data_IF_780215092176
#
_entry.id   IF_780215092176
#
_cell.length_a   1.000
_cell.length_b   1.000
_cell.length_c   1.000
_cell.angle_alpha   90.00
_cell.angle_beta   90.00
_cell.angle_gamma   90.00
#
_symmetry.space_group_name_H-M   'P 1'
#
loop_
_entity.id
_entity.type
_entity.pdbx_description
1 polymer ?
#
# COMPACT_ATOMS: atom_id res chain seq x y z
N UNK A 1 -62.76 -38.79 33.95
CA UNK A 1 -61.66 -38.81 35.11
C UNK A 1 -60.44 -38.52 34.68
N UNK A 2 -59.93 -38.06 34.93
CA UNK A 2 -58.02 -37.97 35.17
C UNK A 2 -57.18 -38.20 34.39
N UNK A 3 -56.28 -37.26 34.07
CA UNK A 3 -55.18 -36.80 35.15
C UNK A 3 -54.67 -35.46 34.57
N UNK A 4 -54.50 -34.47 34.89
CA UNK A 4 -53.75 -33.58 34.98
C UNK A 4 -52.25 -34.12 35.08
N UNK A 5 -51.17 -34.07 34.85
CA UNK A 5 -49.74 -34.34 35.61
C UNK A 5 -49.24 -32.79 35.44
N UNK A 6 -49.44 -32.23 36.70
CA UNK A 6 -48.49 -30.89 36.87
C UNK A 6 -47.31 -31.75 37.10
N UNK A 7 -46.10 -31.47 36.99
CA UNK A 7 -44.50 -31.26 37.04
C UNK A 7 -44.04 -29.90 37.15
N UNK A 8 -43.95 -29.20 38.26
CA UNK A 8 -42.75 -28.39 38.44
C UNK A 8 -41.44 -28.80 37.73
N UNK A 9 -40.83 -27.31 36.75
CA UNK A 9 -39.47 -27.06 37.13
C UNK A 9 -39.42 -26.02 37.12
N UNK A 10 -38.76 -25.26 37.63
CA UNK A 10 -37.33 -24.15 38.04
C UNK A 10 -37.65 -23.27 37.05
N UNK A 11 -37.20 -21.85 37.61
CA UNK A 11 -37.04 -20.72 36.75
C UNK A 11 -35.41 -21.12 36.94
N UNK A 12 -35.26 -21.26 35.61
CA UNK A 12 -33.72 -21.06 35.25
C UNK A 12 -33.26 -19.23 34.87
N UNK A 13 -32.71 -19.24 36.27
CA UNK A 13 -31.47 -18.39 36.33
C UNK A 13 -30.89 -18.30 35.24
N UNK A 14 -30.72 -16.76 34.66
CA UNK A 14 -29.98 -16.25 34.09
C UNK A 14 -28.56 -17.35 34.14
N UNK A 15 -27.91 -17.80 33.39
CA UNK A 15 -26.78 -18.30 33.52
C UNK A 15 -25.52 -17.42 32.88
N UNK A 16 -24.95 -16.26 33.22
CA UNK A 16 -23.94 -15.65 32.90
C UNK A 16 -22.92 -16.85 31.86
N UNK A 17 -23.30 -16.56 30.59
CA UNK A 17 -22.72 -17.79 30.05
C UNK A 17 -20.91 -18.00 30.32
N UNK A 18 -20.43 -18.55 30.35
CA UNK A 18 -19.04 -18.92 30.47
C UNK A 18 -18.11 -18.58 29.06
N UNK A 19 -17.37 -17.58 28.41
CA UNK A 19 -17.31 -17.06 27.48
C UNK A 19 -16.57 -18.64 26.57
N UNK A 20 -16.27 -18.99 24.71
CA UNK A 20 -16.14 -19.59 24.57
C UNK A 20 -14.50 -19.63 24.14
N UNK A 21 -13.86 -20.48 24.77
CA UNK A 21 -12.31 -20.29 23.88
C UNK A 21 -12.14 -20.33 22.53
N UNK A 22 -12.84 -20.84 21.71
CA UNK A 22 -13.34 -20.58 20.21
C UNK A 22 -14.62 -20.64 20.00
N UNK A 23 -14.61 -19.80 18.33
CA UNK A 23 -15.58 -19.71 17.72
C UNK A 23 -15.48 -20.06 16.52
N UNK A 24 -16.48 -20.52 15.56
CA UNK A 24 -16.69 -21.06 14.61
C UNK A 24 -16.95 -20.19 13.42
N UNK A 25 -15.85 -19.68 12.30
CA UNK A 25 -15.88 -18.56 11.34
C UNK A 25 -15.96 -19.28 10.06
N UNK A 26 -16.87 -18.70 9.70
CA UNK A 26 -17.39 -18.50 7.82
C UNK A 26 -16.72 -17.44 7.29
N UNK A 27 -16.16 -17.51 6.71
CA UNK A 27 -15.15 -16.34 6.18
C UNK A 27 -15.98 -16.24 4.47
N UNK A 28 -16.45 -15.36 4.27
CA UNK A 28 -17.26 -14.47 2.76
C UNK A 28 -16.20 -13.95 1.95
N UNK A 29 -16.74 -13.55 0.61
CA UNK A 29 -16.24 -12.94 -0.31
C UNK A 29 -16.49 -11.42 0.38
N UNK A 30 -15.64 -10.06 0.15
CA UNK A 30 -16.41 -8.77 0.30
C UNK A 30 -17.29 -8.21 -0.38
N UNK A 31 -17.55 -8.62 -1.34
CA UNK A 31 -18.82 -8.23 -2.54
C UNK A 31 -19.54 -9.68 -2.48
N UNK A 32 -21.06 -8.80 -2.45
CA UNK A 32 -21.79 -9.89 -3.23
C UNK A 32 -22.29 -10.38 -4.59
N UNK A 33 -22.69 -11.28 -4.99
CA UNK A 33 -23.26 -11.53 -6.54
C UNK A 33 -24.40 -11.06 -6.88
N UNK A 34 -24.20 -10.55 -8.12
CA UNK A 34 -25.85 -10.53 -8.45
C UNK A 34 -27.29 -10.77 -8.16
N UNK A 35 -27.10 -11.68 -7.06
CA UNK A 35 -28.15 -12.34 -6.33
C UNK A 35 -27.99 -11.60 -4.87
N UNK A 36 -26.87 -10.60 -4.72
CA UNK A 36 -27.06 -10.22 -3.24
C UNK A 36 -26.59 -11.48 -1.94
N UNK A 37 -25.92 -12.19 -2.82
CA UNK A 37 -25.32 -13.40 -1.90
C UNK A 37 -23.75 -13.29 -1.81
N UNK A 38 -23.45 -13.06 -0.68
CA UNK A 38 -21.70 -13.23 0.07
C UNK A 38 -21.22 -15.03 0.17
N UNK A 39 -20.43 -15.29 -1.12
CA UNK A 39 -19.80 -16.52 -0.93
C UNK A 39 -19.07 -16.90 -0.31
N UNK A 40 -19.08 -17.80 0.31
CA UNK A 40 -17.97 -18.72 1.15
C UNK A 40 -16.32 -18.56 0.23
N UNK A 41 -15.22 -18.03 0.92
CA UNK A 41 -13.92 -18.05 0.36
C UNK A 41 -13.49 -19.36 0.32
N UNK A 42 -13.71 -20.01 1.74
CA UNK A 42 -12.94 -21.20 2.58
C UNK A 42 -13.80 -22.05 3.24
N UNK A 43 -13.64 -22.99 3.76
CA UNK A 43 -14.60 -23.88 4.55
C UNK A 43 -14.44 -23.30 5.80
N UNK A 44 -15.56 -23.56 6.75
CA UNK A 44 -15.11 -23.15 8.13
C UNK A 44 -14.18 -22.89 9.42
N UNK A 45 -13.47 -22.43 9.79
CA UNK A 45 -12.38 -22.35 10.54
C UNK A 45 -12.85 -22.32 11.86
N UNK A 46 -11.73 -22.46 12.72
CA UNK A 46 -12.19 -22.84 14.16
C UNK A 46 -11.19 -21.71 14.83
N UNK A 47 -11.43 -20.15 14.92
CA UNK A 47 -10.75 -19.16 15.82
C UNK A 47 -11.03 -18.92 17.23
N UNK A 48 -9.66 -18.98 17.44
CA UNK A 48 -9.04 -18.82 18.71
C UNK A 48 -10.10 -17.63 19.11
N UNK A 49 -10.29 -17.45 20.89
CA UNK A 49 -11.56 -16.64 21.47
C UNK A 49 -10.79 -16.59 22.97
N UNK A 50 -9.64 -14.99 22.84
CA UNK A 50 -9.13 -15.40 24.00
C UNK A 50 -9.95 -13.75 24.99
N UNK A 51 -11.09 -13.53 24.64
CA UNK A 51 -11.51 -12.23 25.17
C UNK A 51 -12.81 -12.90 26.30
N UNK A 52 -12.84 -12.31 27.31
CA UNK A 52 -13.20 -12.47 28.66
C UNK A 52 -14.86 -12.04 28.11
N UNK A 53 -15.28 -11.41 26.97
CA UNK A 53 -16.82 -11.15 26.57
C UNK A 53 -16.74 -11.63 25.29
N UNK A 54 -17.86 -11.92 25.08
CA UNK A 54 -18.84 -11.86 23.67
C UNK A 54 -19.31 -11.00 23.16
N UNK A 55 -18.94 -10.34 22.99
CA UNK A 55 -19.42 -8.85 21.81
C UNK A 55 -18.62 -9.00 20.16
N UNK A 56 -19.76 -8.30 19.54
CA UNK A 56 -19.02 -7.63 18.07
C UNK A 56 -17.43 -6.84 17.79
N UNK A 57 -16.96 -6.58 18.47
CA UNK A 57 -15.62 -6.05 19.00
C UNK A 57 -14.74 -7.04 19.00
N UNK A 58 -14.90 -8.01 19.94
CA UNK A 58 -14.03 -9.01 20.61
C UNK A 58 -13.98 -9.99 19.32
N UNK A 59 -15.16 -10.11 18.60
CA UNK A 59 -15.52 -11.32 17.21
C UNK A 59 -14.31 -10.69 16.13
N UNK A 60 -14.28 -9.01 15.98
CA UNK A 60 -13.75 -8.65 14.94
C UNK A 60 -12.34 -8.64 14.87
N UNK A 61 -12.21 -8.51 16.03
CA UNK A 61 -10.56 -9.02 16.57
C UNK A 61 -9.88 -10.31 17.10
N UNK A 62 -10.79 -11.02 16.74
CA UNK A 62 -10.71 -12.63 16.92
C UNK A 62 -10.07 -12.82 15.71
N UNK A 63 -10.97 -12.57 14.83
CA UNK A 63 -11.22 -12.49 13.44
C UNK A 63 -9.63 -12.21 12.55
N UNK A 64 -9.50 -10.81 13.03
CA UNK A 64 -8.66 -9.87 12.64
C UNK A 64 -6.96 -10.96 12.77
N UNK A 65 -6.73 -11.00 14.12
CA UNK A 65 -5.66 -11.81 14.32
C UNK A 65 -5.39 -12.86 13.43
N UNK A 66 -6.57 -13.77 13.70
CA UNK A 66 -6.53 -15.23 12.65
C UNK A 66 -6.43 -15.00 11.49
N UNK A 67 -6.99 -14.44 10.98
CA UNK A 67 -6.60 -14.01 9.37
C UNK A 67 -5.38 -13.19 8.84
N UNK A 68 -4.93 -12.63 9.79
CA UNK A 68 -3.90 -11.74 10.09
C UNK A 68 -3.96 -10.03 9.14
N UNK A 69 -5.64 -9.68 9.05
CA UNK A 69 -6.31 -8.24 8.58
C UNK A 69 -6.71 -7.28 9.56
N UNK A 70 -6.65 -6.21 9.32
CA UNK A 70 -7.12 -5.12 10.54
C UNK A 70 -8.13 -5.11 10.74
N UNK A 71 -8.56 -5.34 12.18
CA UNK A 71 -10.20 -5.24 12.88
C UNK A 71 -10.72 -4.38 12.20
N UNK A 72 -10.57 -2.91 11.62
CA UNK A 72 -11.49 -2.07 11.03
C UNK A 72 -11.97 -2.49 9.88
N UNK A 73 -11.42 -3.66 8.73
CA UNK A 73 -11.74 -3.70 7.60
C UNK A 73 -12.92 -5.34 8.17
N UNK A 74 -13.37 -5.88 9.09
CA UNK A 74 -13.58 -6.80 9.48
C UNK A 74 -15.43 -6.83 9.74
N UNK A 75 -16.49 -7.24 8.98
CA UNK A 75 -17.83 -7.02 9.02
C UNK A 75 -18.43 -8.30 9.27
N UNK A 76 -19.38 -7.94 10.21
CA UNK A 76 -19.96 -9.43 10.72
C UNK A 76 -21.21 -9.50 10.03
N UNK A 77 -21.68 -10.33 9.52
CA UNK A 77 -23.34 -10.43 8.91
C UNK A 77 -24.02 -11.24 9.25
N UNK A 78 -25.55 -11.24 9.46
CA UNK A 78 -27.00 -11.67 10.21
C UNK A 78 -26.75 -12.90 9.11
N UNK A 79 -26.58 -12.78 7.83
CA UNK A 79 -26.91 -14.12 6.72
C UNK A 79 -26.33 -13.95 5.62
N UNK A 80 -25.54 -14.52 5.07
CA UNK A 80 -25.20 -15.09 3.49
C UNK A 80 -25.70 -14.33 2.38
N UNK A 81 -26.79 -13.59 2.89
CA UNK A 81 -27.06 -11.82 2.06
C UNK A 81 -27.02 -10.95 3.03
N UNK A 82 -26.27 -11.05 4.36
CA UNK A 82 -27.01 -9.66 5.03
C UNK A 82 -28.14 -9.60 5.84
N UNK A 83 -28.32 -8.28 6.39
CA UNK A 83 -27.44 -7.30 6.48
C UNK A 83 -26.28 -7.58 7.49
N UNK A 84 -25.46 -6.19 7.29
CA UNK A 84 -24.09 -5.90 8.67
C UNK A 84 -24.78 -6.40 10.62
N UNK A 85 -24.25 -7.22 11.00
CA UNK A 85 -24.43 -7.08 12.51
C UNK A 85 -23.96 -5.70 12.86
N UNK A 86 -24.89 -4.68 13.62
CA UNK A 86 -24.59 -4.05 14.81
C UNK A 86 -24.86 -3.96 15.78
N UNK A 87 -25.27 -5.22 16.39
CA UNK A 87 -25.66 -5.71 17.82
C UNK A 87 -25.39 -7.54 17.48
N UNK A 88 -24.64 -7.89 18.68
CA UNK A 88 -24.23 -9.15 18.48
C UNK A 88 -25.71 -10.08 19.10
N UNK A 89 -26.93 -9.50 19.44
CA UNK A 89 -27.92 -9.79 19.51
C UNK A 89 -28.82 -10.35 18.02
N UNK A 90 -28.05 -9.60 16.91
CA UNK A 90 -29.12 -9.99 15.66
C UNK A 90 -28.27 -11.37 14.90
N UNK A 91 -27.34 -12.28 15.43
CA UNK A 91 -27.19 -13.11 15.40
C UNK A 91 -27.40 -14.21 15.24
N UNK A 92 -28.69 -14.99 14.17
CA UNK A 92 -29.25 -15.46 14.36
C UNK A 92 -29.04 -17.40 15.22
N UNK A 93 -29.69 -17.63 16.02
CA UNK A 93 -29.52 -18.94 16.82
C UNK A 93 -27.88 -18.89 16.96
N UNK A 94 -27.25 -18.38 18.52
CA UNK A 94 -26.30 -18.75 19.16
C UNK A 94 -25.71 -20.50 19.51
N UNK A 95 -27.10 -21.16 18.75
CA UNK A 95 -26.36 -22.55 19.31
C UNK A 95 -25.29 -23.40 18.51
N UNK A 96 -25.78 -23.05 17.09
CA UNK A 96 -24.35 -23.32 16.55
C UNK A 96 -22.87 -22.77 15.76
N UNK A 97 -23.13 -21.36 16.37
CA UNK A 97 -21.71 -20.82 16.62
C UNK A 97 -21.15 -20.43 15.32
N UNK A 98 -21.52 -20.60 14.18
CA UNK A 98 -20.63 -19.85 12.98
C UNK A 98 -21.16 -18.66 13.16
N UNK A 99 -20.27 -17.67 13.37
CA UNK A 99 -20.22 -16.59 12.67
C UNK A 99 -19.73 -15.76 11.27
N UNK A 100 -20.39 -15.37 10.57
CA UNK A 100 -20.15 -15.11 9.11
C UNK A 100 -19.57 -13.62 9.28
N UNK A 101 -18.42 -13.64 8.14
CA UNK A 101 -17.64 -12.51 8.56
C UNK A 101 -17.35 -12.38 7.00
N UNK A 102 -17.03 -10.85 6.45
CA UNK A 102 -16.47 -10.74 5.19
C UNK A 102 -15.05 -9.65 5.76
N UNK A 103 -14.16 -9.05 5.07
CA UNK A 103 -13.29 -8.23 5.39
C UNK A 103 -13.89 -6.89 4.01
N UNK A 104 -13.74 -5.67 4.38
CA UNK A 104 -14.85 -5.11 3.45
C UNK A 104 -13.53 -3.93 3.27
N UNK A 105 -12.86 -3.85 2.66
CA UNK A 105 -11.65 -1.71 2.22
C UNK A 105 -12.80 -0.93 2.32
N UNK A 106 -12.33 -0.22 3.69
CA UNK A 106 -12.99 0.95 3.92
C UNK A 106 -12.58 1.64 2.46
N UNK A 107 -13.45 2.41 1.92
CA UNK A 107 -13.20 3.63 1.18
C UNK A 107 -13.51 4.92 2.16
N UNK A 108 -12.25 5.79 2.41
CA UNK A 108 -11.87 6.58 3.54
C UNK A 108 -13.25 8.03 3.45
N UNK A 109 -14.57 7.46 3.79
CA UNK A 109 -15.72 8.45 4.13
C UNK A 109 -16.25 8.00 4.58
N UNK A 110 -16.16 8.85 5.82
CA UNK A 110 -17.45 8.12 7.11
C UNK A 110 -16.95 7.31 8.71
N UNK A 111 -15.69 7.89 9.15
CA UNK A 111 -16.09 7.48 10.58
C UNK A 111 -15.50 8.90 11.59
N UNK A 112 -16.61 9.62 12.11
CA UNK A 112 -16.43 10.55 12.93
C UNK A 112 -15.71 10.03 14.15
N UNK A 113 -14.77 10.75 14.99
CA UNK A 113 -13.71 10.03 15.79
C UNK A 113 -14.23 9.93 17.09
N UNK A 114 -13.97 8.97 17.98
CA UNK A 114 -13.97 8.84 19.11
C UNK A 114 -12.59 8.20 19.70
N UNK A 115 -11.80 9.05 20.41
CA UNK A 115 -10.89 8.29 21.23
C UNK A 115 -11.04 9.24 22.74
N UNK A 116 -11.09 8.16 23.38
CA UNK A 116 -10.96 8.13 24.92
C UNK A 116 -10.07 7.89 25.51
N UNK A 117 -8.52 8.82 25.53
CA UNK A 117 -7.08 8.45 25.98
C UNK A 117 -7.74 8.00 27.42
N UNK A 118 -7.01 6.90 28.46
CA UNK A 118 -7.19 6.68 29.74
C UNK A 118 -5.47 5.94 29.76
N UNK A 119 -4.50 7.65 29.94
CA UNK A 119 -3.02 7.33 30.60
C UNK A 119 -3.54 6.85 32.02
N UNK A 120 -2.72 5.82 32.40
CA UNK A 120 -1.97 5.40 33.69
C UNK A 120 -1.85 4.21 33.85
N UNK A 121 -0.27 4.25 34.14
CA UNK A 121 0.88 3.21 35.08
C UNK A 121 0.74 1.60 35.24
N UNK A 122 1.55 1.22 34.94
CA UNK A 122 2.43 0.75 36.05
C UNK A 122 3.29 -0.48 35.84
N UNK A 123 4.53 -0.43 35.67
CA UNK A 123 5.56 -1.26 36.44
C UNK A 123 5.87 -3.08 35.85
N UNK A 124 7.15 -3.13 35.56
CA UNK A 124 8.25 -4.03 36.00
C UNK A 124 8.08 -5.54 35.09
N UNK A 125 9.16 -6.09 34.46
CA UNK A 125 10.29 -6.53 34.61
C UNK A 125 9.64 -8.41 34.90
N UNK A 126 9.91 -9.06 33.79
CA UNK A 126 10.89 -10.37 34.26
C UNK A 126 11.73 -10.70 32.85
N UNK A 127 12.98 -11.02 33.22
CA UNK A 127 13.73 -11.96 32.24
C UNK A 127 13.66 -13.32 32.71
N UNK A 128 13.73 -13.86 31.46
CA UNK A 128 14.19 -15.26 30.89
C UNK A 128 14.84 -15.36 29.38
N UNK A 129 15.99 -15.89 29.86
CA UNK A 129 16.89 -16.80 28.66
C UNK A 129 16.26 -18.11 27.99
N UNK A 130 17.00 -18.52 26.68
CA UNK A 130 16.38 -18.58 25.73
C UNK A 130 16.13 -20.38 25.91
N UNK A 131 14.54 -20.88 25.19
CA UNK A 131 14.61 -22.41 24.91
C UNK A 131 14.32 -22.55 23.15
N UNK A 132 15.47 -23.28 23.06
CA UNK A 132 15.29 -23.47 21.46
C UNK A 132 14.07 -25.27 21.44
N UNK A 133 13.19 -24.96 20.79
CA UNK A 133 12.47 -25.70 19.83
C UNK A 133 12.19 -25.74 18.71
N UNK A 134 13.09 -26.25 17.99
CA UNK A 134 13.31 -26.84 16.52
C UNK A 134 11.88 -27.66 16.10
N UNK A 135 10.29 -26.54 15.16
CA UNK A 135 9.84 -27.48 14.76
C UNK A 135 9.86 -27.16 13.57
N UNK A 136 9.76 -27.97 12.79
CA UNK A 136 9.95 -27.90 11.36
C UNK A 136 8.38 -26.81 10.73
N UNK A 137 8.41 -25.90 10.66
CA UNK A 137 7.37 -25.40 9.69
C UNK A 137 6.81 -26.18 8.36
N UNK A 138 5.12 -26.57 8.58
CA UNK A 138 4.88 -26.97 6.93
C UNK A 138 4.90 -25.95 5.98
N UNK A 139 5.38 -26.38 4.76
CA UNK A 139 5.78 -25.49 3.39
C UNK A 139 4.54 -25.07 3.11
N UNK A 140 4.07 -23.78 3.26
CA UNK A 140 2.85 -23.24 2.77
C UNK A 140 3.38 -22.82 1.30
N UNK A 141 2.64 -23.28 0.80
CA UNK A 141 2.43 -22.75 -0.75
C UNK A 141 2.66 -21.47 -0.57
N UNK A 142 2.89 -20.55 -1.48
CA UNK A 142 2.86 -19.21 -1.72
C UNK A 142 2.22 -19.21 -2.65
N UNK A 143 1.21 -18.73 -2.73
CA UNK A 143 -0.21 -18.31 -2.97
C UNK A 143 0.51 -17.21 -3.79
N UNK A 144 1.10 -17.04 -4.67
CA UNK A 144 1.73 -15.52 -5.57
C UNK A 144 -0.01 -15.17 -6.52
N UNK A 145 -0.61 -13.82 -6.33
CA UNK A 145 -1.46 -14.49 -7.21
C UNK A 145 -1.11 -14.13 -8.65
N UNK A 146 -1.94 -14.50 -9.37
CA UNK A 146 -1.89 -15.38 -10.96
C UNK A 146 -1.37 -13.10 -11.71
N UNK A 147 0.02 -13.14 -12.07
CA UNK A 147 0.26 -11.70 -12.84
C UNK A 147 -0.87 -11.28 -14.23
N UNK A 148 -1.13 -10.65 -14.05
CA UNK A 148 -2.40 -9.54 -14.64
C UNK A 148 -1.59 -9.87 -16.37
N UNK A 149 -2.03 -9.89 -17.11
CA UNK A 149 -1.23 -9.77 -18.53
C UNK A 149 -0.67 -8.26 -18.90
N UNK A 150 0.18 -7.84 -19.41
CA UNK A 150 0.64 -6.91 -19.89
C UNK A 150 -0.65 -6.32 -20.52
N UNK A 151 -1.09 -6.56 -21.66
CA UNK A 151 -2.61 -6.22 -22.26
C UNK A 151 -3.50 -6.04 -21.59
N UNK A 152 -3.91 -6.27 -20.38
CA UNK A 152 -4.99 -6.49 -19.33
C UNK A 152 -4.69 -4.90 -18.47
N UNK A 153 -3.88 -4.52 -18.49
CA UNK A 153 -3.09 -3.86 -17.37
C UNK A 153 -3.24 -2.28 -18.62
N UNK A 154 -3.07 -2.28 -19.66
CA UNK A 154 -3.00 -1.45 -20.77
C UNK A 154 -4.62 -1.30 -21.10
N UNK A 155 -5.60 -2.59 -21.18
CA UNK A 155 -6.79 -2.37 -21.66
C UNK A 155 -7.42 -1.56 -20.46
N UNK A 156 -7.10 -1.76 -18.92
CA UNK A 156 -7.76 -0.99 -17.98
C UNK A 156 -8.39 0.58 -17.38
N UNK A 157 -7.34 1.27 -18.29
CA UNK A 157 -7.58 2.89 -18.54
C UNK A 157 -8.39 3.34 -19.64
N UNK A 158 -9.73 3.82 -18.77
CA UNK A 158 -10.56 5.06 -19.44
C UNK A 158 -9.94 6.22 -19.72
N UNK A 159 -9.68 6.55 -20.67
CA UNK A 159 -8.95 8.20 -21.15
C UNK A 159 -10.74 9.02 -20.16
N UNK A 160 -10.43 9.90 -19.05
CA UNK A 160 -11.34 10.58 -18.82
C UNK A 160 -11.40 11.69 -19.19
N UNK A 161 -12.54 12.39 -20.40
CA UNK A 161 -12.76 13.57 -20.76
C UNK A 161 -13.84 14.32 -19.37
N UNK A 162 -13.03 15.76 -19.34
CA UNK A 162 -13.44 15.99 -17.92
C UNK A 162 -14.83 16.42 -18.00
N UNK A 163 -15.54 16.76 -17.24
CA UNK A 163 -17.15 16.94 -17.10
C UNK A 163 -17.46 18.26 -16.81
N UNK A 164 -16.42 18.85 -15.90
CA UNK A 164 -16.15 20.10 -14.81
C UNK A 164 -15.08 20.73 -15.25
N UNK A 165 -15.52 22.27 -15.28
CA UNK A 165 -14.53 23.77 -15.96
C UNK A 165 -13.56 23.30 -14.74
N UNK A 166 -13.54 23.01 -13.67
CA UNK A 166 -12.05 22.79 -12.98
C UNK A 166 -11.24 21.45 -13.19
N UNK A 167 -11.48 20.61 -14.23
CA UNK A 167 -10.14 19.34 -14.63
C UNK A 167 -10.16 19.66 -15.57
N UNK A 168 -9.28 20.96 -16.54
CA UNK A 168 -9.18 20.53 -17.85
C UNK A 168 -7.42 20.86 -18.12
N UNK A 169 -7.29 20.67 -19.67
CA UNK A 169 -5.68 20.26 -20.21
C UNK A 169 -5.70 21.64 -20.07
N UNK A 170 -4.28 21.90 -19.66
CA UNK A 170 -3.75 24.02 -19.28
C UNK A 170 -2.58 23.76 -20.52
N UNK A 171 -2.33 24.54 -21.10
CA UNK A 171 -1.23 24.86 -22.02
C UNK A 171 -0.49 25.58 -21.11
N UNK A 172 0.83 24.65 -20.93
CA UNK A 172 1.95 25.07 -20.14
C UNK A 172 2.93 26.06 -21.27
N UNK A 173 3.91 26.51 -20.76
CA UNK A 173 4.93 27.54 -21.47
C UNK A 173 5.72 27.17 -22.27
N UNK A 174 5.95 26.47 -23.39
CA UNK A 174 6.94 26.41 -23.91
C UNK A 174 8.14 26.47 -24.11
N UNK A 175 8.65 25.28 -23.38
CA UNK A 175 10.36 25.11 -22.85
C UNK A 175 10.77 24.49 -23.95
N UNK A 176 12.40 24.74 -24.34
CA UNK A 176 13.03 24.12 -25.22
C UNK A 176 14.05 23.25 -24.68
N UNK A 177 14.39 21.84 -24.39
CA UNK A 177 14.72 20.65 -24.14
C UNK A 177 15.66 20.29 -25.04
N UNK A 178 16.86 19.95 -24.62
CA UNK A 178 17.81 19.22 -24.91
C UNK A 178 17.94 17.42 -24.95
N UNK A 179 17.83 16.99 -25.50
CA UNK A 179 17.07 15.31 -25.05
C UNK A 179 18.42 14.64 -25.42
N UNK A 180 18.91 13.72 -24.46
CA UNK A 180 19.68 12.73 -25.18
C UNK A 180 19.34 11.65 -25.85
N UNK A 181 20.32 11.39 -26.87
CA UNK A 181 19.98 10.15 -27.95
C UNK A 181 19.92 9.16 -27.86
N UNK A 182 20.83 8.47 -26.16
CA UNK A 182 20.64 7.46 -25.72
C UNK A 182 19.73 7.49 -24.48
N UNK A 183 18.66 6.37 -24.21
CA UNK A 183 17.94 5.85 -22.97
C UNK A 183 19.16 5.76 -21.87
N UNK A 184 18.79 6.44 -20.42
CA UNK A 184 19.91 6.23 -19.39
C UNK A 184 18.93 4.86 -18.94
N UNK A 185 17.50 4.81 -19.10
CA UNK A 185 16.99 3.74 -18.57
C UNK A 185 15.91 2.85 -19.10
N UNK A 186 15.55 1.79 -19.11
CA UNK A 186 14.52 1.28 -19.65
C UNK A 186 13.24 0.59 -18.67
N UNK A 187 12.35 0.53 -18.48
CA UNK A 187 11.25 -0.18 -17.82
C UNK A 187 10.65 -1.92 -18.31
N UNK A 188 9.45 -1.84 -17.70
CA UNK A 188 8.49 -3.08 -18.49
C UNK A 188 7.84 -2.22 -20.18
N UNK A 189 7.37 -1.12 -19.57
CA UNK A 189 6.51 -0.32 -20.72
C UNK A 189 7.18 0.81 -21.51
N UNK A 190 8.40 1.27 -20.52
CA UNK A 190 8.71 2.64 -21.39
C UNK A 190 10.42 3.04 -20.87
N UNK A 191 10.85 3.77 -22.26
CA UNK A 191 12.23 4.05 -21.87
C UNK A 191 12.26 5.63 -21.26
N UNK A 192 13.44 5.84 -20.85
CA UNK A 192 13.60 7.11 -20.08
C UNK A 192 14.84 7.80 -20.39
N UNK A 193 14.95 9.11 -21.03
CA UNK A 193 16.19 9.89 -21.76
C UNK A 193 16.18 11.35 -20.89
N UNK A 194 17.01 11.50 -20.38
CA UNK A 194 17.51 12.68 -19.93
C UNK A 194 17.25 13.72 -20.81
N UNK A 195 17.26 14.63 -20.07
CA UNK A 195 16.67 15.82 -20.82
C UNK A 195 16.99 17.47 -20.04
N UNK A 196 17.60 18.27 -20.35
CA UNK A 196 18.05 19.32 -19.60
C UNK A 196 17.83 20.42 -20.43
N UNK A 197 16.98 21.87 -19.78
CA UNK A 197 16.71 22.69 -20.80
C UNK A 197 17.67 23.82 -20.94
N UNK A 198 17.58 24.31 -22.58
CA UNK A 198 18.59 25.36 -22.66
C UNK A 198 18.81 26.29 -22.09
N UNK A 199 18.07 27.11 -21.93
CA UNK A 199 17.23 28.34 -21.13
C UNK A 199 17.73 27.85 -19.48
N UNK A 200 18.38 28.77 -18.72
CA UNK A 200 18.66 28.03 -17.25
C UNK A 200 16.89 28.93 -16.86
N UNK A 201 16.07 28.10 -16.67
CA UNK A 201 15.19 28.14 -15.10
C UNK A 201 14.87 27.39 -14.45
N UNK A 202 14.20 27.28 -13.05
CA UNK A 202 14.22 26.55 -12.11
C UNK A 202 14.81 25.05 -12.34
N UNK A 203 14.45 24.40 -13.38
CA UNK A 203 14.39 23.68 -13.34
C UNK A 203 15.63 22.78 -14.36
N UNK A 204 16.87 22.07 -13.74
CA UNK A 204 18.37 21.90 -14.54
C UNK A 204 18.03 20.53 -15.04
N UNK A 205 17.28 19.75 -14.72
CA UNK A 205 17.10 18.29 -15.49
C UNK A 205 15.79 17.65 -15.31
N UNK A 206 15.32 17.34 -16.99
CA UNK A 206 13.51 16.76 -16.54
C UNK A 206 14.26 14.99 -17.43
N UNK A 207 13.27 14.47 -17.33
CA UNK A 207 13.22 12.90 -17.80
C UNK A 207 11.96 13.08 -18.61
N UNK A 208 12.05 12.41 -20.27
CA UNK A 208 11.42 12.13 -21.17
C UNK A 208 11.32 11.15 -20.93
N UNK A 209 10.04 10.53 -20.98
CA UNK A 209 9.50 9.25 -21.46
C UNK A 209 9.26 8.58 -22.38
N UNK A 210 9.24 7.68 -23.32
CA UNK A 210 8.62 7.25 -24.16
C UNK A 210 8.36 5.76 -24.01
N UNK A 211 7.03 5.36 -25.20
CA UNK A 211 6.62 3.99 -25.18
C UNK A 211 7.72 3.17 -25.80
N UNK A 212 8.05 1.92 -25.52
CA UNK A 212 9.26 0.92 -25.94
C UNK A 212 8.32 0.25 -26.81
N UNK A 213 9.19 -0.28 -27.89
CA UNK A 213 8.32 -0.62 -29.09
C UNK A 213 7.41 -1.98 -28.70
N UNK A 214 7.94 -3.14 -28.05
CA UNK A 214 7.02 -3.72 -27.67
C UNK A 214 5.66 -2.87 -26.77
N UNK A 215 5.56 -2.35 -25.86
CA UNK A 215 4.54 -1.74 -25.48
C UNK A 215 3.63 -1.19 -26.59
N UNK A 216 4.78 -0.26 -27.53
CA UNK A 216 3.73 0.61 -28.57
C UNK A 216 2.73 -0.48 -29.73
N UNK A 217 3.68 -1.87 -29.68
CA UNK A 217 2.95 -2.79 -30.67
C UNK A 217 1.75 -2.93 -29.77
N UNK A 218 1.63 -3.41 -28.52
CA UNK A 218 0.86 -3.66 -27.43
C UNK A 218 -0.37 -2.39 -27.64
N UNK A 219 -0.87 -1.41 -27.38
CA UNK A 219 -1.24 -0.50 -27.07
C UNK A 219 -2.13 -0.71 -28.61
N UNK A 220 -1.08 -0.53 -29.37
CA UNK A 220 -2.07 -0.29 -31.06
C UNK A 220 -2.61 -1.15 -31.23
N UNK A 221 -1.79 -2.37 -31.03
CA UNK A 221 -2.62 -3.62 -31.37
C UNK A 221 -3.65 -4.53 -30.86
N UNK A 222 -3.29 -4.39 -29.48
CA UNK A 222 -4.35 -5.38 -28.58
C UNK A 222 -5.09 -4.23 -27.75
N UNK A 223 -4.52 -3.03 -26.90
CA UNK A 223 -5.30 -2.68 -26.46
C UNK A 223 -6.52 -1.55 -27.43
N UNK A 224 -6.35 -1.26 -28.68
CA UNK A 224 -6.68 -0.63 -30.05
C UNK A 224 -6.90 0.94 -29.53
N UNK A 225 -5.74 1.63 -29.04
CA UNK A 225 -5.72 3.27 -28.48
C UNK A 225 -4.64 3.39 -28.86
N UNK A 226 -4.40 4.86 -28.92
CA UNK A 226 -2.69 5.71 -29.43
C UNK A 226 -2.39 5.60 -27.94
N UNK A 227 -0.58 6.17 -29.02
CA UNK A 227 0.16 6.66 -27.76
C UNK A 227 0.03 7.51 -26.94
N UNK A 228 -0.73 9.10 -27.54
CA UNK A 228 -1.28 9.54 -27.05
C UNK A 228 -2.33 10.15 -25.85
N UNK A 229 -3.34 8.76 -26.35
CA UNK A 229 -4.33 8.61 -25.16
C UNK A 229 -3.76 8.23 -23.82
N UNK A 230 -2.39 6.81 -24.21
CA UNK A 230 -2.07 7.01 -23.55
C UNK A 230 -0.93 7.36 -22.49
N UNK A 231 -0.09 8.43 -22.76
CA UNK A 231 0.48 9.72 -22.63
C UNK A 231 -0.52 10.43 -21.77
N UNK A 232 -1.52 10.77 -22.20
CA UNK A 232 -2.81 11.51 -21.70
C UNK A 232 -3.02 10.74 -20.22
N UNK A 233 -3.54 9.69 -20.35
CA UNK A 233 -3.26 9.11 -19.23
C UNK A 233 -2.86 8.57 -18.06
N UNK A 234 -1.58 8.75 -18.55
CA UNK A 234 -0.59 8.45 -17.37
C UNK A 234 -0.34 9.84 -16.90
N UNK A 235 -0.33 10.84 -17.70
CA UNK A 235 -0.57 12.52 -16.78
C UNK A 235 -1.46 12.43 -16.24
N UNK A 236 -2.43 12.61 -16.61
CA UNK A 236 -3.63 12.57 -15.54
C UNK A 236 -3.83 11.58 -14.42
N UNK A 237 -3.35 10.09 -14.59
CA UNK A 237 -2.97 9.17 -13.37
C UNK A 237 -1.80 10.08 -12.28
N UNK A 238 -1.27 10.62 -13.12
CA UNK A 238 -0.01 11.39 -12.07
C UNK A 238 -0.74 12.84 -11.77
N UNK A 239 -1.49 13.43 -11.77
CA UNK A 239 -2.33 14.52 -11.56
C UNK A 239 -3.05 13.56 -10.40
N UNK A 240 -3.79 13.14 -10.36
CA UNK A 240 -4.78 12.43 -9.30
C UNK A 240 -3.60 12.11 -8.63
N UNK A 241 -2.65 11.33 -8.34
CA UNK A 241 -2.01 10.87 -7.22
C UNK A 241 -1.16 11.89 -6.96
N UNK A 242 -0.57 12.45 -7.65
CA UNK A 242 -0.09 14.32 -6.72
C UNK A 242 -1.55 15.16 -6.02
N UNK A 243 -2.69 14.90 -6.44
CA UNK A 243 -3.85 15.50 -6.08
C UNK A 243 -4.12 15.03 -4.24
N UNK A 244 -4.23 13.39 -4.00
CA UNK A 244 -4.18 12.62 -3.27
C UNK A 244 -2.99 13.04 -2.02
N UNK A 245 -2.54 12.29 -2.66
CA UNK A 245 -0.77 13.44 -1.62
C UNK A 245 -0.98 14.64 -1.08
N UNK A 246 -0.65 15.71 -1.49
CA UNK A 246 -1.19 16.77 -1.69
C UNK A 246 -2.37 17.10 -0.38
N UNK A 247 -3.51 16.51 -0.60
CA UNK A 247 -4.43 16.42 0.45
C UNK A 247 -4.01 15.92 1.81
N UNK A 248 -3.30 14.26 1.86
CA UNK A 248 -2.82 13.90 2.47
C UNK A 248 -2.20 15.09 3.51
N UNK A 249 -0.78 15.46 2.81
CA UNK A 249 -0.02 16.48 3.58
C UNK A 249 -0.77 17.47 4.25
N UNK A 250 -1.60 17.91 3.53
CA UNK A 250 -2.63 19.41 4.36
C UNK A 250 -2.75 18.22 5.53
N UNK A 251 -3.15 17.26 5.88
CA UNK A 251 -4.17 16.78 6.79
C UNK A 251 -3.37 16.53 8.00
N UNK A 252 -1.84 16.17 7.39
CA UNK A 252 -1.11 15.16 8.45
C UNK A 252 -0.49 16.34 9.69
N UNK A 253 -0.63 15.55 10.89
CA UNK A 253 -0.19 16.61 11.91
C UNK A 253 1.25 16.52 11.73
N UNK A 254 2.16 17.89 12.92
CA UNK A 254 3.31 18.01 12.64
C UNK A 254 4.41 17.12 12.98
N UNK A 255 3.86 16.30 13.67
CA UNK A 255 4.49 15.05 14.19
C UNK A 255 4.45 13.96 13.45
N UNK A 256 4.25 13.98 12.33
CA UNK A 256 3.83 12.50 11.24
C UNK A 256 5.46 12.37 10.62
N UNK A 257 5.97 13.52 10.43
CA UNK A 257 7.06 13.81 10.01
C UNK A 257 6.57 13.76 8.03
N UNK A 258 8.09 13.78 7.46
CA UNK A 258 7.77 14.24 6.06
C UNK A 258 6.76 13.35 4.85
N UNK A 259 6.01 14.02 4.23
CA UNK A 259 4.51 13.00 3.32
C UNK A 259 5.44 12.74 1.90
N UNK A 260 4.98 11.93 1.81
CA UNK A 260 4.96 11.65 -0.16
C UNK A 260 4.32 12.06 -0.94
N UNK A 261 5.19 12.82 -2.07
CA UNK A 261 5.02 13.86 -2.87
C UNK A 261 5.34 13.17 -4.47
N UNK A 262 3.97 13.87 -5.16
CA UNK A 262 4.26 13.81 -6.56
C UNK A 262 4.87 14.66 -7.56
N UNK A 263 6.14 14.62 -8.06
CA UNK A 263 5.86 15.70 -9.05
C UNK A 263 4.94 15.64 -10.02
N UNK A 264 5.66 17.02 -11.20
CA UNK A 264 4.57 17.45 -12.39
C UNK A 264 4.89 16.47 -13.16
N UNK A 265 3.96 16.34 -13.89
CA UNK A 265 3.91 14.99 -15.34
C UNK A 265 3.45 16.02 -16.31
N UNK A 266 3.87 15.77 -17.68
CA UNK A 266 3.28 16.72 -18.33
C UNK A 266 3.53 15.83 -19.39
N UNK A 267 2.38 16.73 -20.87
CA UNK A 267 2.51 15.67 -22.15
C UNK A 267 3.01 16.53 -23.05
N UNK A 268 3.62 16.17 -23.96
CA UNK A 268 4.55 16.94 -25.22
C UNK A 268 4.23 16.17 -26.13
N UNK A 269 4.56 16.64 -27.50
CA UNK A 269 5.59 16.12 -28.63
C UNK A 269 6.44 16.10 -28.98
N UNK A 270 7.50 15.03 -29.35
CA UNK A 270 8.85 15.16 -29.46
C UNK A 270 9.06 14.43 -30.67
N UNK A 271 9.83 15.00 -31.68
CA UNK A 271 9.40 14.82 -33.32
C UNK A 271 8.60 13.78 -33.98
N UNK A 272 7.11 14.76 -33.67
CA UNK A 272 6.34 14.10 -33.77
C UNK A 272 5.29 12.56 -33.19
N UNK A 273 6.40 12.54 -32.09
CA UNK A 273 5.91 11.33 -31.42
C UNK A 273 5.35 12.13 -29.89
N UNK A 274 4.46 10.80 -29.45
CA UNK A 274 3.51 11.16 -28.00
C UNK A 274 4.50 10.84 -27.03
N UNK A 275 5.39 11.87 -26.30
CA UNK A 275 6.53 11.50 -24.92
C UNK A 275 5.24 12.31 -23.51
N UNK A 276 5.75 11.98 -22.55
CA UNK A 276 5.61 12.66 -21.19
C UNK A 276 6.61 12.93 -20.44
N UNK A 277 7.02 14.08 -19.84
CA UNK A 277 8.03 14.85 -19.33
C UNK A 277 8.24 14.94 -18.03
N UNK A 278 8.61 14.54 -16.89
CA UNK A 278 8.85 14.96 -15.40
C UNK A 278 10.25 15.43 -15.05
N UNK A 279 9.99 16.07 -13.79
CA UNK A 279 11.07 16.52 -13.42
C UNK A 279 12.26 15.53 -12.77
N UNK A 280 13.47 15.51 -13.21
CA UNK A 280 14.52 14.00 -12.85
C UNK A 280 14.60 14.82 -11.35
N UNK A 281 14.43 13.37 -10.63
CA UNK A 281 14.91 12.91 -8.95
C UNK A 281 15.90 12.37 -9.34
N UNK A 282 16.88 13.35 -8.80
CA UNK A 282 18.18 12.87 -8.83
C UNK A 282 18.83 13.19 -7.50
N UNK A 283 19.69 12.07 -6.57
CA UNK A 283 20.02 12.78 -5.39
C UNK A 283 21.60 13.41 -6.22
N UNK A 284 21.70 13.92 -7.27
CA UNK A 284 23.18 14.32 -7.50
C UNK A 284 24.35 14.14 -6.75
N UNK A 285 24.24 12.77 -6.72
CA UNK A 285 25.59 12.27 -5.53
C UNK A 285 25.82 13.01 -4.28
N UNK A 286 24.85 13.67 -3.42
CA UNK A 286 24.34 14.22 -2.55
C UNK A 286 23.81 13.31 -0.94
N UNK A 287 23.40 12.21 -1.57
CA UNK A 287 23.12 11.00 -0.60
C UNK A 287 23.45 9.80 -0.63
N UNK A 288 24.06 8.57 -0.18
CA UNK A 288 24.01 7.43 0.11
C UNK A 288 23.74 6.94 1.10
N UNK A 289 22.60 5.58 0.81
CA UNK A 289 22.90 4.98 1.78
C UNK A 289 23.19 3.35 2.11
N UNK A 290 24.44 3.33 2.76
CA UNK A 290 25.62 2.26 3.67
C UNK A 290 24.97 1.46 4.50
N UNK A 291 25.71 0.37 5.06
CA UNK A 291 25.21 -0.43 5.94
C UNK A 291 24.24 -1.26 5.58
N UNK A 292 24.06 -1.77 4.17
CA UNK A 292 22.78 -2.68 3.86
C UNK A 292 22.97 -4.01 4.57
N UNK A 293 22.88 -4.03 6.25
CA UNK A 293 22.67 -5.13 6.49
C UNK A 293 21.09 -5.99 6.69
N UNK A 294 20.80 -7.14 6.76
CA UNK A 294 19.56 -7.58 7.61
C UNK A 294 19.37 -8.75 6.79
N UNK A 295 17.78 -9.51 7.28
CA UNK A 295 17.68 -10.62 6.97
C UNK A 295 17.23 -11.02 5.50
N UNK A 296 17.67 -11.65 4.39
CA UNK A 296 17.20 -12.15 3.22
C UNK A 296 16.64 -10.54 2.89
N UNK A 297 15.09 -10.32 2.23
CA UNK A 297 15.14 -8.99 2.11
C UNK A 297 14.41 -7.74 3.19
N UNK A 298 14.73 -8.32 4.13
CA UNK A 298 13.90 -7.36 5.39
C UNK A 298 15.51 -6.72 5.97
N UNK A 299 16.12 -5.60 5.82
CA UNK A 299 16.83 -4.64 6.07
C UNK A 299 16.83 -3.85 7.21
N UNK A 300 17.74 -3.55 8.12
CA UNK A 300 17.76 -3.31 9.28
C UNK A 300 18.64 -2.06 9.43
N UNK A 301 18.88 -1.18 10.15
CA UNK A 301 20.07 -0.35 11.08
C UNK A 301 20.80 0.14 9.43
N UNK A 302 20.46 0.97 8.69
CA UNK A 302 20.89 1.84 7.77
C UNK A 302 21.46 3.04 8.49
N UNK A 303 22.75 2.58 7.37
CA UNK A 303 24.07 4.21 7.49
C UNK A 303 23.56 5.05 6.56
N UNK A 304 24.19 6.16 6.75
CA UNK A 304 23.82 7.29 5.31
C UNK A 304 25.08 8.19 5.37
N UNK A 305 25.05 8.71 4.36
CA UNK A 305 26.02 9.68 4.06
C UNK A 305 25.74 10.44 2.68
N UNK A 306 25.92 12.12 3.38
CA UNK A 306 25.92 13.29 2.82
C UNK A 306 26.65 13.94 2.09
N UNK A 307 26.50 14.51 0.85
CA UNK A 307 27.24 15.49 0.22
C UNK A 307 27.68 16.72 1.60
N UNK A 308 26.87 17.53 2.17
CA UNK A 308 27.12 18.09 2.99
C UNK A 308 26.47 17.78 4.65
N UNK A 309 26.61 18.25 5.30
CA UNK A 309 27.08 17.13 6.50
C UNK A 309 25.96 18.25 7.75
N UNK A 310 25.70 19.65 7.19
CA UNK A 310 25.07 20.40 8.05
C UNK A 310 23.95 21.01 7.07
N UNK A 311 22.70 21.21 7.58
CA UNK A 311 21.67 22.42 6.75
C UNK A 311 22.48 23.71 6.88
N UNK A 312 22.45 24.10 5.44
CA UNK A 312 22.72 25.31 5.45
C UNK A 312 22.21 26.73 6.13
N UNK A 313 21.09 26.54 6.44
CA UNK A 313 19.85 27.49 6.83
C UNK A 313 19.66 27.31 8.08
N UNK A 314 19.28 26.24 9.00
CA UNK A 314 19.35 25.76 10.26
C UNK A 314 20.42 25.27 10.74
N UNK A 315 21.78 25.45 10.48
CA UNK A 315 23.01 24.96 10.96
C UNK A 315 22.82 22.99 11.52
N UNK A 316 21.91 22.86 11.60
CA UNK A 316 21.20 21.33 12.14
C UNK A 316 22.21 20.07 11.38
N UNK A 317 22.84 19.41 12.21
CA UNK A 317 23.47 17.92 11.26
C UNK A 317 22.33 17.52 10.01
N UNK A 318 22.77 16.99 9.05
CA UNK A 318 21.82 16.13 8.26
C UNK A 318 21.27 14.16 9.21
N UNK A 319 20.96 14.02 9.63
CA UNK A 319 20.68 12.54 10.14
C UNK A 319 21.44 12.63 11.57
N UNK A 320 21.91 11.15 11.93
CA UNK A 320 22.55 11.01 12.94
C UNK A 320 23.47 11.09 13.37
N UNK A 321 24.93 10.28 14.35
CA UNK A 321 25.55 10.27 13.94
C UNK A 321 26.53 9.47 13.44
N UNK A 322 25.19 8.24 12.76
CA UNK A 322 25.37 7.85 11.26
C UNK A 322 26.13 8.18 10.45
N UNK A 323 25.93 9.73 9.99
CA UNK A 323 25.99 10.13 8.55
C UNK A 323 27.76 9.94 8.58
N UNK A 324 27.97 9.70 7.92
CA UNK A 324 29.61 9.04 7.33
C UNK A 324 29.93 10.59 6.31
N UNK A 325 29.54 11.39 6.00
CA UNK A 325 29.45 13.05 5.03
C UNK A 325 29.83 12.28 3.65
N UNK A 326 30.50 13.54 2.90
CA UNK A 326 31.13 12.69 1.39
C UNK A 326 32.17 11.81 1.54
N UNK A 327 32.98 11.73 2.67
CA UNK A 327 34.08 10.88 3.21
C UNK A 327 33.11 9.16 2.84
N UNK A 328 32.30 8.72 3.48
CA UNK A 328 31.33 7.44 3.37
C UNK A 328 31.20 7.22 1.62
N UNK A 329 30.94 8.55 0.65
CA UNK A 329 30.55 8.60 -0.39
C UNK A 329 31.91 8.14 -1.05
N UNK A 330 32.58 8.92 -1.06
CA UNK A 330 33.83 8.78 -1.71
C UNK A 330 35.17 7.77 -1.43
N UNK A 331 34.75 6.65 -0.15
CA UNK A 331 35.16 4.99 0.50
C UNK A 331 34.41 4.27 -0.64
N UNK A 332 32.90 4.18 -0.36
CA UNK A 332 32.42 3.38 -1.13
C UNK A 332 32.90 3.50 -3.06
N UNK A 333 32.50 4.42 -3.63
CA UNK A 333 33.30 5.17 -5.20
C UNK A 333 34.58 4.20 -5.24
N UNK A 334 35.44 4.53 -4.27
CA UNK A 334 37.25 3.78 -4.30
C UNK A 334 36.68 1.99 -4.08
N UNK A 335 36.42 1.94 -3.47
CA UNK A 335 35.96 0.47 -3.10
C UNK A 335 34.62 -0.69 -4.45
N UNK A 336 33.51 0.07 -4.36
CA UNK A 336 32.43 -0.66 -5.45
C UNK A 336 33.17 -1.43 -6.88
N UNK A 337 32.59 -2.60 -6.34
CA UNK A 337 32.93 -3.46 -7.94
C UNK A 337 31.61 -3.43 -7.91
N UNK A 338 31.19 -2.81 -9.36
CA UNK A 338 29.96 -3.16 -10.05
C UNK A 338 29.71 -4.80 -10.09
N UNK A 339 28.23 -4.92 -10.18
CA UNK A 339 27.80 -6.46 -10.19
C UNK A 339 26.80 -6.54 -11.54
N UNK A 340 26.22 -7.92 -11.83
CA UNK A 340 25.51 -7.94 -12.71
C UNK A 340 23.85 -7.03 -12.86
N UNK A 341 23.22 -6.62 -11.09
CA UNK A 341 22.61 -6.11 -10.67
C UNK A 341 22.97 -4.15 -11.48
N UNK A 342 23.86 -3.92 -10.86
CA UNK A 342 24.73 -2.63 -11.41
C UNK A 342 24.33 -2.14 -13.00
N UNK A 343 24.62 -3.33 -13.56
CA UNK A 343 24.52 -3.31 -15.15
C UNK A 343 23.09 -3.66 -15.69
N UNK A 344 22.27 -3.98 -14.88
CA UNK A 344 20.90 -4.25 -15.54
C UNK A 344 20.11 -2.70 -15.22
N UNK A 345 20.40 -2.36 -13.91
CA UNK A 345 20.48 -0.48 -13.68
C UNK A 345 20.80 0.63 -14.86
N UNK A 346 22.16 0.31 -15.17
CA UNK A 346 22.99 0.70 -15.87
C UNK A 346 23.89 2.00 -15.24
N UNK A 347 24.40 1.62 -13.96
CA UNK A 347 25.19 2.22 -13.18
C UNK A 347 26.26 1.91 -13.27
N UNK A 348 27.05 1.08 -14.32
CA UNK A 348 28.03 0.80 -14.14
C UNK A 348 29.32 1.48 -14.02
N UNK A 349 29.04 2.27 -14.87
CA UNK A 349 30.09 3.69 -16.02
C UNK A 349 29.92 4.59 -15.86
N UNK A 350 29.83 5.62 -14.60
CA UNK A 350 30.17 6.92 -14.43
C UNK A 350 31.83 7.38 -13.83
#
# INVERSE_FOLDING_TARGET
MSGKRIRNDVSRKNKNGSTPHEIIVQRLVSEADNKQTYRPIQPRESVGFEFEDLSLVNIKKACAVHFNLPASTCDVLVSNKGPSCTHISQIPHRKDKVYLVRFVVLQEDQVEEEYEINTSKVNNLSTSTPGSLCQKKPEGTKICPSSISIASLLKAGKLVKPREKNKQWVEVAAEEFAIDTQKFSSGAFRDAFRASTIKPTKCEDCVVKTYNDDAVKTIQETANSSIEDHCRKQVQMHSVARHITQRFKAKTPPGFGECFDYNRCYYTMYNGKPVTVEDCVSTKEKLMILDIQGSDYALYDPEISTAELFDGDTAELYFCCGNYSSIGIQAFLKSHKCNKYCKLIGVCDK
#
